data_IF_722171605569
#
_entry.id   IF_722171605569
#
_cell.length_a   1.000
_cell.length_b   1.000
_cell.length_c   1.000
_cell.angle_alpha   90.00
_cell.angle_beta   90.00
_cell.angle_gamma   90.00
#
_symmetry.space_group_name_H-M   'P 1'
#
loop_
_entity.id
_entity.type
_entity.pdbx_description
1 polymer ?
#
# COMPACT_ATOMS: atom_id res chain seq x y z
N UNK A 1 21.56 113.61 -5.62
CA UNK A 1 22.12 114.61 -6.41
C UNK A 1 20.80 115.34 -7.12
N UNK A 2 19.91 114.25 -7.55
CA UNK A 2 19.19 115.25 -8.85
C UNK A 2 18.22 116.05 -7.75
N UNK A 3 17.64 115.41 -6.68
CA UNK A 3 16.42 116.49 -5.93
C UNK A 3 17.20 117.76 -5.22
N UNK A 4 18.51 117.60 -5.10
CA UNK A 4 19.29 118.95 -4.82
C UNK A 4 19.33 120.39 -5.77
N UNK A 5 19.67 119.67 -7.36
CA UNK A 5 19.45 119.75 -8.65
C UNK A 5 18.31 120.67 -9.28
N UNK A 6 16.79 120.18 -8.56
CA UNK A 6 15.52 120.31 -8.73
C UNK A 6 15.70 121.65 -7.91
N UNK A 7 15.89 121.58 -6.39
CA UNK A 7 15.72 122.56 -5.81
C UNK A 7 16.40 123.68 -6.62
N UNK A 8 17.86 123.57 -6.60
CA UNK A 8 18.43 125.06 -6.82
C UNK A 8 17.68 125.11 -8.35
N UNK A 9 17.23 124.57 -9.35
CA UNK A 9 16.54 124.53 -10.44
C UNK A 9 15.37 125.61 -9.92
N UNK A 10 14.58 125.03 -9.26
CA UNK A 10 13.60 126.17 -8.14
C UNK A 10 13.76 127.18 -8.16
N UNK A 11 15.41 127.54 -7.36
CA UNK A 11 15.61 128.89 -6.59
C UNK A 11 16.31 129.83 -7.98
N UNK A 12 16.45 129.65 -8.96
CA UNK A 12 16.83 130.06 -10.13
C UNK A 12 15.69 131.01 -10.90
N UNK A 13 14.56 130.30 -10.53
CA UNK A 13 13.05 130.93 -10.98
C UNK A 13 12.98 130.27 -12.46
N UNK A 14 12.53 131.74 -12.83
CA UNK A 14 12.11 131.18 -15.25
C UNK A 14 13.56 130.83 -15.70
N UNK A 15 14.67 131.73 -15.39
CA UNK A 15 16.13 131.04 -16.14
C UNK A 15 16.15 129.61 -15.71
N UNK A 16 15.40 128.76 -13.98
CA UNK A 16 15.90 127.57 -14.17
C UNK A 16 15.10 126.37 -14.11
N UNK A 17 13.96 126.86 -14.94
CA UNK A 17 12.54 125.98 -15.48
C UNK A 17 13.36 124.56 -16.24
N UNK A 18 14.26 124.85 -17.34
CA UNK A 18 14.96 123.76 -18.30
C UNK A 18 15.83 122.64 -17.82
N UNK A 19 16.17 123.47 -16.17
CA UNK A 19 17.53 122.57 -15.54
C UNK A 19 16.29 121.81 -14.31
N UNK A 20 15.21 122.53 -14.51
CA UNK A 20 14.21 121.50 -13.42
C UNK A 20 13.50 120.61 -14.09
N UNK A 21 13.41 120.86 -15.20
CA UNK A 21 12.57 119.29 -15.86
C UNK A 21 14.02 118.16 -16.25
N UNK A 22 14.73 119.03 -16.42
CA UNK A 22 16.16 117.30 -16.63
C UNK A 22 16.96 117.08 -15.49
N UNK A 23 16.80 117.38 -13.85
CA UNK A 23 16.47 117.27 -12.73
C UNK A 23 15.47 115.87 -12.43
N UNK A 24 14.55 116.51 -12.83
CA UNK A 24 12.69 115.66 -12.53
C UNK A 24 13.37 114.31 -13.34
N UNK A 25 13.32 114.69 -14.81
CA UNK A 25 13.50 113.61 -15.41
C UNK A 25 14.97 112.25 -14.79
N UNK A 26 16.72 113.43 -14.30
CA UNK A 26 17.20 112.60 -13.96
C UNK A 26 17.02 111.91 -12.76
N UNK A 27 15.63 112.58 -11.83
CA UNK A 27 15.20 111.62 -10.57
C UNK A 27 14.41 110.65 -10.85
N UNK A 28 13.65 110.26 -12.00
CA UNK A 28 13.00 109.61 -12.68
C UNK A 28 13.64 108.47 -13.38
N UNK A 29 14.91 108.67 -14.03
CA UNK A 29 15.78 107.86 -14.35
C UNK A 29 16.53 106.84 -13.10
N UNK A 30 16.78 107.57 -12.39
CA UNK A 30 17.61 107.04 -10.84
C UNK A 30 16.50 106.81 -10.14
N UNK A 31 15.22 106.52 -9.91
CA UNK A 31 14.69 105.50 -9.72
C UNK A 31 14.15 104.45 -10.16
N UNK A 32 14.20 104.52 -10.97
CA UNK A 32 13.55 103.59 -12.07
C UNK A 32 15.16 102.57 -12.29
N UNK A 33 16.28 103.25 -12.88
CA UNK A 33 17.60 102.67 -12.50
C UNK A 33 17.58 102.13 -10.84
N UNK A 34 17.53 102.22 -9.78
CA UNK A 34 17.51 101.67 -8.71
C UNK A 34 16.37 100.71 -8.47
N UNK A 35 14.92 100.53 -8.89
CA UNK A 35 14.43 99.64 -8.76
C UNK A 35 14.48 98.41 -9.92
N UNK A 36 15.04 98.50 -11.26
CA UNK A 36 15.45 97.54 -11.92
C UNK A 36 16.99 97.14 -11.64
N UNK A 37 17.82 97.85 -10.75
CA UNK A 37 18.64 96.92 -9.85
C UNK A 37 18.22 96.42 -8.78
N UNK A 38 17.01 96.64 -7.78
CA UNK A 38 16.09 95.98 -6.80
C UNK A 38 15.84 94.73 -7.68
N UNK A 39 15.26 94.64 -8.66
CA UNK A 39 14.79 93.26 -9.67
C UNK A 39 16.09 93.00 -9.81
N UNK A 40 16.98 93.09 -10.47
CA UNK A 40 17.87 92.07 -10.84
C UNK A 40 18.66 91.70 -9.15
N UNK A 41 18.76 92.12 -7.92
CA UNK A 41 19.28 91.71 -7.39
C UNK A 41 18.12 90.82 -6.59
N UNK A 42 16.71 90.47 -6.66
CA UNK A 42 16.01 89.57 -6.65
C UNK A 42 16.04 88.44 -7.58
N UNK A 43 16.19 88.51 -8.66
CA UNK A 43 16.26 87.46 -9.76
C UNK A 43 17.73 86.64 -9.56
N UNK A 44 18.37 87.77 -9.21
CA UNK A 44 19.83 86.62 -9.10
C UNK A 44 19.86 85.63 -7.71
N UNK A 45 19.06 86.43 -6.67
CA UNK A 45 18.91 85.43 -5.32
C UNK A 45 18.17 84.12 -5.87
N UNK A 46 17.01 84.34 -6.58
CA UNK A 46 16.07 83.52 -6.65
C UNK A 46 16.92 82.40 -7.66
N UNK A 47 17.52 82.77 -8.89
CA UNK A 47 18.97 82.30 -9.74
C UNK A 47 19.76 81.41 -8.69
N UNK A 48 20.08 81.46 -7.95
CA UNK A 48 20.90 81.23 -6.77
C UNK A 48 20.40 80.21 -5.97
N UNK A 49 19.17 80.26 -5.33
CA UNK A 49 18.43 79.35 -4.78
C UNK A 49 17.90 78.05 -5.60
N UNK A 50 17.51 78.19 -6.29
CA UNK A 50 17.35 77.03 -7.54
C UNK A 50 18.58 76.90 -7.91
N UNK A 51 20.12 77.12 -7.92
CA UNK A 51 20.61 76.40 -8.46
C UNK A 51 20.99 75.64 -6.92
N UNK A 52 21.00 76.22 -6.13
CA UNK A 52 21.18 75.11 -4.97
C UNK A 52 20.03 73.83 -4.57
N UNK A 53 19.00 74.11 -4.85
CA UNK A 53 17.83 73.13 -5.19
C UNK A 53 18.61 72.04 -6.07
N UNK A 54 18.73 72.61 -7.61
CA UNK A 54 19.63 71.89 -8.69
C UNK A 54 20.42 70.80 -8.33
N UNK A 55 21.60 71.48 -7.41
CA UNK A 55 22.87 70.95 -7.07
C UNK A 55 22.41 69.89 -5.95
N UNK A 56 21.14 69.81 -5.57
CA UNK A 56 20.61 68.97 -4.18
C UNK A 56 20.05 67.57 -5.02
N UNK A 57 19.21 67.55 -6.02
CA UNK A 57 18.39 66.84 -7.05
C UNK A 57 19.46 66.37 -7.45
N UNK A 58 20.69 66.78 -8.27
CA UNK A 58 22.15 66.04 -8.58
C UNK A 58 22.41 64.92 -7.71
N UNK A 59 22.75 65.21 -6.27
CA UNK A 59 22.93 64.51 -5.46
C UNK A 59 22.53 63.44 -5.05
N UNK A 60 20.96 63.48 -5.05
CA UNK A 60 20.37 62.40 -4.54
C UNK A 60 20.34 61.63 -6.21
N UNK A 61 20.04 62.20 -6.95
CA UNK A 61 19.97 61.37 -8.38
C UNK A 61 21.33 60.40 -8.23
N UNK A 62 22.62 61.12 -7.92
CA UNK A 62 24.05 60.34 -7.90
C UNK A 62 23.92 58.74 -6.93
N UNK A 63 23.35 59.46 -5.80
CA UNK A 63 23.15 58.62 -4.63
C UNK A 63 22.34 57.29 -5.32
N UNK A 64 20.78 57.66 -5.92
CA UNK A 64 20.21 56.76 -6.17
C UNK A 64 20.32 55.74 -7.64
N UNK A 65 21.24 56.22 -8.63
CA UNK A 65 22.36 55.50 -9.49
C UNK A 65 22.75 54.53 -8.52
N UNK A 66 24.30 54.83 -7.79
CA UNK A 66 25.19 54.29 -7.30
C UNK A 66 24.08 53.47 -6.57
N UNK A 67 22.80 53.28 -5.80
CA UNK A 67 22.07 52.08 -5.14
C UNK A 67 21.50 51.28 -6.63
N UNK A 68 20.77 51.42 -7.62
CA UNK A 68 20.58 51.06 -8.81
C UNK A 68 21.64 50.09 -9.48
N UNK A 69 22.77 50.85 -9.42
CA UNK A 69 23.82 49.72 -10.00
C UNK A 69 24.47 48.54 -8.75
N UNK A 70 24.53 49.13 -7.85
CA UNK A 70 24.52 47.22 -6.92
C UNK A 70 23.89 46.86 -7.03
N UNK A 71 22.27 47.28 -6.80
CA UNK A 71 21.44 45.87 -7.17
C UNK A 71 21.41 45.42 -8.82
N UNK A 72 22.18 46.37 -9.44
CA UNK A 72 22.21 45.44 -10.89
C UNK A 72 23.55 44.39 -10.52
N UNK A 73 24.54 44.88 -10.03
CA UNK A 73 25.46 43.54 -10.03
C UNK A 73 24.85 42.92 -8.93
N UNK A 74 24.51 42.72 -7.91
CA UNK A 74 23.84 41.40 -7.24
C UNK A 74 22.61 40.57 -8.27
N UNK A 75 22.08 41.02 -8.98
CA UNK A 75 21.45 40.77 -9.84
C UNK A 75 22.15 39.64 -10.86
N UNK A 76 23.10 40.29 -11.26
CA UNK A 76 23.99 39.69 -11.77
C UNK A 76 24.60 38.42 -11.53
N UNK A 77 25.03 38.52 -10.13
CA UNK A 77 25.62 36.98 -9.40
C UNK A 77 24.62 36.30 -8.96
N UNK A 78 23.10 36.38 -8.78
CA UNK A 78 22.08 35.50 -8.92
C UNK A 78 21.97 35.04 -10.27
N UNK A 79 22.19 35.81 -11.52
CA UNK A 79 21.82 35.30 -12.82
C UNK A 79 23.04 33.88 -13.03
N UNK A 80 24.42 34.44 -12.45
CA UNK A 80 25.51 33.18 -12.61
C UNK A 80 25.19 32.25 -12.15
N UNK A 81 24.80 32.23 -10.82
CA UNK A 81 24.26 31.20 -9.78
C UNK A 81 23.31 30.42 -9.95
N UNK A 82 22.42 31.41 -10.67
CA UNK A 82 21.21 30.23 -11.70
C UNK A 82 21.39 29.44 -13.15
N UNK A 83 22.46 29.93 -13.88
CA UNK A 83 23.35 29.58 -14.66
C UNK A 83 23.98 28.17 -14.10
N UNK A 84 24.73 28.02 -13.42
CA UNK A 84 25.49 26.74 -12.83
C UNK A 84 24.64 25.77 -12.14
N UNK A 85 22.92 26.40 -11.01
CA UNK A 85 21.92 25.87 -11.21
C UNK A 85 21.39 24.84 -12.16
N UNK A 86 21.32 25.48 -13.29
CA UNK A 86 20.37 24.52 -14.53
C UNK A 86 21.32 23.35 -15.31
N UNK A 87 22.93 23.71 -14.86
CA UNK A 87 23.60 23.54 -15.85
C UNK A 87 23.82 21.81 -14.32
N UNK A 88 23.47 22.12 -13.03
CA UNK A 88 23.72 20.53 -12.52
C UNK A 88 22.18 20.21 -12.58
N UNK A 89 21.01 20.81 -12.66
CA UNK A 89 19.87 19.87 -13.30
C UNK A 89 20.00 19.79 -14.48
N UNK A 90 20.18 20.29 -15.30
CA UNK A 90 20.93 18.88 -16.78
C UNK A 90 21.62 18.11 -16.44
N UNK A 91 22.78 18.14 -15.72
CA UNK A 91 23.68 16.82 -15.53
C UNK A 91 22.34 15.43 -14.62
N UNK A 92 22.03 15.31 -13.53
CA UNK A 92 20.66 15.19 -12.87
C UNK A 92 19.63 14.46 -14.09
N UNK A 93 19.27 15.47 -14.98
CA UNK A 93 18.36 14.85 -15.49
C UNK A 93 18.72 13.99 -16.73
N UNK A 94 20.03 13.96 -17.21
CA UNK A 94 21.17 12.93 -17.78
C UNK A 94 20.89 11.88 -16.86
N UNK A 95 21.41 12.28 -15.57
CA UNK A 95 21.64 10.74 -15.30
C UNK A 95 20.07 10.19 -14.47
N UNK A 96 18.50 10.56 -14.36
CA UNK A 96 17.60 10.18 -14.73
C UNK A 96 16.91 9.64 -15.78
N UNK A 97 17.67 10.06 -17.06
CA UNK A 97 17.28 9.12 -18.10
C UNK A 97 17.97 7.78 -18.07
N UNK A 98 19.04 7.71 -17.80
CA UNK A 98 19.99 6.65 -17.61
C UNK A 98 19.32 5.92 -16.38
N UNK A 99 19.11 5.92 -15.73
CA UNK A 99 18.22 5.45 -14.15
C UNK A 99 16.71 4.87 -14.75
N UNK A 100 16.64 5.31 -15.64
CA UNK A 100 15.17 4.72 -16.19
C UNK A 100 14.99 3.43 -17.37
N UNK A 101 16.30 3.67 -18.00
CA UNK A 101 16.76 2.85 -19.01
C UNK A 101 17.21 1.38 -18.57
N UNK A 102 18.19 1.88 -17.32
CA UNK A 102 18.21 0.23 -16.64
C UNK A 102 16.90 -0.22 -15.83
N UNK A 103 16.20 0.73 -14.97
CA UNK A 103 14.97 0.37 -14.79
C UNK A 103 13.96 -0.48 -15.86
N UNK A 104 14.14 0.22 -16.65
CA UNK A 104 13.39 -0.57 -17.81
C UNK A 104 13.57 -2.29 -18.35
N UNK A 105 15.40 -2.07 -18.49
CA UNK A 105 15.39 -3.65 -18.47
C UNK A 105 16.01 -4.46 -17.65
N UNK A 106 15.55 -3.78 -16.21
CA UNK A 106 14.88 -4.93 -14.93
C UNK A 106 13.84 -5.32 -15.10
N UNK A 107 12.64 -4.02 -15.09
CA UNK A 107 11.62 -4.75 -15.24
C UNK A 107 10.74 -5.65 -16.46
N UNK A 108 11.68 -5.79 -17.73
CA UNK A 108 11.64 -6.47 -18.46
C UNK A 108 12.27 -8.16 -18.03
N UNK A 109 13.14 -7.93 -17.36
CA UNK A 109 14.11 -9.41 -17.21
C UNK A 109 13.19 -9.76 -15.87
N UNK A 110 12.35 -8.82 -15.21
CA UNK A 110 11.53 -8.97 -14.28
C UNK A 110 10.22 -10.11 -14.71
N UNK A 111 9.46 -9.34 -15.42
CA UNK A 111 8.27 -10.07 -16.21
C UNK A 111 8.59 -11.23 -16.76
N UNK A 112 9.98 -11.60 -17.52
CA UNK A 112 10.13 -12.86 -18.07
C UNK A 112 10.47 -13.71 -16.79
N UNK A 113 11.20 -13.68 -15.94
CA UNK A 113 10.66 -14.40 -14.72
C UNK A 113 9.49 -14.78 -13.99
N UNK A 114 8.77 -14.20 -14.00
CA UNK A 114 7.66 -14.10 -13.52
C UNK A 114 6.52 -15.16 -14.39
N UNK A 115 7.00 -14.75 -15.90
CA UNK A 115 6.74 -15.81 -16.99
C UNK A 115 6.79 -17.32 -16.62
N UNK A 116 8.40 -17.67 -16.53
CA UNK A 116 8.92 -18.67 -15.92
C UNK A 116 8.25 -19.20 -14.92
N UNK A 117 8.36 -18.54 -13.81
CA UNK A 117 7.55 -19.18 -12.23
C UNK A 117 6.18 -19.54 -12.88
N UNK A 118 5.80 -18.56 -13.68
CA UNK A 118 4.31 -19.61 -13.37
C UNK A 118 4.17 -20.73 -14.59
N UNK A 119 4.76 -20.56 -15.39
CA UNK A 119 5.09 -21.96 -15.74
C UNK A 119 5.43 -23.11 -15.29
N UNK A 120 6.41 -23.01 -14.25
CA UNK A 120 7.14 -23.53 -13.14
C UNK A 120 5.68 -24.38 -12.07
N UNK A 121 5.37 -23.23 -11.97
CA UNK A 121 3.65 -23.85 -10.34
C UNK A 121 2.47 -24.16 -11.60
N UNK A 122 2.68 -24.42 -12.86
CA UNK A 122 1.72 -25.03 -13.60
C UNK A 122 2.19 -26.32 -13.87
N UNK A 123 3.55 -26.68 -13.69
CA UNK A 123 4.12 -28.29 -14.09
C UNK A 123 3.70 -28.56 -12.65
N UNK A 124 4.48 -28.27 -11.82
CA UNK A 124 4.17 -28.41 -10.25
C UNK A 124 3.16 -28.76 -9.92
N UNK A 125 1.83 -28.18 -10.32
CA UNK A 125 0.59 -28.23 -10.15
C UNK A 125 0.50 -29.81 -10.65
N UNK A 126 1.34 -29.82 -11.85
CA UNK A 126 0.33 -31.45 -12.63
C UNK A 126 0.86 -32.59 -11.96
N UNK A 127 2.46 -32.46 -11.38
CA UNK A 127 3.19 -33.54 -10.90
C UNK A 127 2.12 -33.34 -9.27
N UNK A 128 2.35 -32.32 -8.47
CA UNK A 128 1.41 -33.08 -7.19
C UNK A 128 0.23 -33.76 -7.63
N UNK A 129 -0.46 -33.34 -8.59
CA UNK A 129 -1.65 -33.97 -8.84
C UNK A 129 -1.46 -35.50 -9.20
N UNK A 130 -0.46 -35.96 -10.15
CA UNK A 130 0.20 -37.12 -10.68
C UNK A 130 0.21 -38.00 -9.66
N UNK A 131 1.04 -37.34 -8.50
CA UNK A 131 1.73 -37.95 -7.60
C UNK A 131 0.70 -38.11 -6.47
N UNK A 132 -0.32 -37.57 -6.34
CA UNK A 132 -1.35 -37.93 -5.21
C UNK A 132 -2.39 -39.20 -5.82
N UNK A 133 -2.42 -39.01 -7.05
CA UNK A 133 -3.09 -40.16 -7.42
C UNK A 133 -2.73 -41.36 -7.56
N UNK A 134 -1.21 -41.34 -7.83
CA UNK A 134 -0.16 -42.52 -7.51
C UNK A 134 -0.23 -42.81 -6.38
N UNK A 135 -0.14 -42.26 -4.97
CA UNK A 135 -0.85 -42.55 -3.61
C UNK A 135 -1.80 -43.03 -3.27
N UNK A 136 -2.82 -42.63 -3.83
CA UNK A 136 -4.34 -42.75 -4.08
C UNK A 136 -3.94 -44.77 -4.32
N UNK A 137 -3.47 -44.74 -5.71
CA UNK A 137 -3.49 -46.07 -6.17
C UNK A 137 -3.00 -47.04 -5.56
N UNK A 138 -1.40 -46.83 -4.87
CA UNK A 138 -0.93 -47.29 -3.88
C UNK A 138 -1.57 -47.45 -2.23
N UNK A 139 -2.18 -46.78 -1.84
CA UNK A 139 -3.36 -46.83 -0.81
C UNK A 139 -4.55 -47.74 -0.90
N UNK A 140 -4.69 -47.47 -2.11
CA UNK A 140 -5.92 -48.49 -2.51
C UNK A 140 -5.66 -50.38 -2.75
N UNK A 141 -4.37 -50.70 -3.17
CA UNK A 141 -3.91 -51.76 -3.04
C UNK A 141 -3.50 -52.26 -2.08
N UNK A 142 -2.80 -51.23 -0.79
CA UNK A 142 -2.45 -51.28 0.31
C UNK A 142 -3.80 -51.84 1.14
N UNK A 143 -5.15 -51.11 1.01
CA UNK A 143 -6.59 -51.72 1.83
C UNK A 143 -7.05 -52.83 0.94
N UNK A 144 -6.72 -53.32 0.17
CA UNK A 144 -7.43 -54.30 -0.64
C UNK A 144 -6.69 -55.61 0.20
N UNK A 145 -5.37 -55.42 0.05
CA UNK A 145 -4.26 -56.31 0.60
C UNK A 145 -4.27 -56.60 1.77
N UNK A 146 -4.78 -55.67 2.87
CA UNK A 146 -5.29 -55.80 4.31
C UNK A 146 -6.19 -56.41 4.33
N UNK A 147 -7.39 -56.51 3.30
CA UNK A 147 -9.01 -56.52 3.49
C UNK A 147 -8.64 -58.52 3.18
N UNK A 148 -7.94 -58.32 2.35
CA UNK A 148 -7.63 -59.88 1.64
C UNK A 148 -6.95 -60.77 2.71
N UNK A 149 -5.76 -60.37 3.64
CA UNK A 149 -5.24 -60.97 4.55
C UNK A 149 -6.13 -61.23 5.92
N UNK A 150 -6.69 -59.83 6.57
CA UNK A 150 -7.74 -60.13 7.50
C UNK A 150 -9.11 -61.26 7.15
N UNK A 151 -9.38 -61.33 5.65
CA UNK A 151 -10.35 -62.56 5.28
C UNK A 151 -9.70 -64.16 5.14
N UNK A 152 -8.51 -63.60 5.13
CA UNK A 152 -7.57 -65.13 5.49
C UNK A 152 -7.14 -65.68 6.30
N UNK A 153 -7.18 -65.18 7.73
CA UNK A 153 -6.31 -65.04 8.84
C UNK A 153 -7.60 -66.18 9.81
N UNK A 154 -7.22 -67.07 10.05
CA UNK A 154 -8.33 -67.82 11.14
C UNK A 154 -8.07 -67.45 12.39
N UNK A 155 -7.49 -66.76 12.67
CA UNK A 155 -7.05 -66.34 14.18
C UNK A 155 -6.94 -65.16 14.77
N UNK A 156 -8.07 -64.37 14.70
CA UNK A 156 -8.11 -63.16 14.60
C UNK A 156 -8.08 -62.79 16.38
N UNK A 157 -7.82 -61.77 17.15
CA UNK A 157 -8.08 -61.49 18.46
C UNK A 157 -8.67 -60.26 18.15
N UNK A 158 -9.85 -60.26 19.69
CA UNK A 158 -10.82 -58.98 19.59
C UNK A 158 -10.09 -57.62 19.18
N UNK A 159 -8.49 -57.70 20.19
CA UNK A 159 -7.86 -56.61 19.92
C UNK A 159 -7.38 -56.37 18.67
N UNK A 160 -6.66 -57.01 17.82
CA UNK A 160 -6.65 -57.07 16.01
C UNK A 160 -7.81 -56.18 15.63
N UNK A 161 -9.42 -57.09 15.57
CA UNK A 161 -10.64 -56.41 15.43
C UNK A 161 -10.74 -55.08 15.30
N UNK A 162 -10.49 -54.64 16.64
CA UNK A 162 -10.34 -52.81 17.16
C UNK A 162 -9.53 -52.54 16.58
N UNK A 163 -8.30 -52.69 16.18
CA UNK A 163 -7.55 -52.40 15.00
C UNK A 163 -7.88 -52.03 13.68
N UNK A 164 -8.28 -53.29 13.28
CA UNK A 164 -8.81 -53.22 12.15
C UNK A 164 -10.08 -52.01 11.57
N UNK A 165 -10.92 -52.18 12.85
CA UNK A 165 -11.52 -51.46 12.56
C UNK A 165 -11.22 -49.49 12.93
N UNK A 166 -10.64 -49.49 13.07
CA UNK A 166 -9.49 -48.04 13.47
C UNK A 166 -8.93 -48.18 11.64
N UNK A 167 -8.83 -48.77 11.27
CA UNK A 167 -7.72 -49.03 10.17
C UNK A 167 -8.91 -48.29 9.14
N UNK A 168 -10.43 -49.23 9.12
CA UNK A 168 -11.34 -49.28 8.47
C UNK A 168 -11.59 -47.58 8.09
N UNK A 169 -12.07 -46.80 9.56
CA UNK A 169 -12.71 -45.87 9.30
C UNK A 169 -11.28 -44.88 9.25
N UNK A 170 -10.16 -44.68 9.55
CA UNK A 170 -9.41 -43.81 8.99
C UNK A 170 -9.56 -43.94 7.35
N UNK A 171 -9.50 -45.59 6.44
CA UNK A 171 -9.67 -45.37 5.19
C UNK A 171 -11.03 -44.74 4.88
N UNK A 172 -11.71 -45.10 5.45
CA UNK A 172 -13.12 -44.34 4.89
C UNK A 172 -12.92 -42.52 4.91
N UNK A 173 -12.52 -42.41 5.82
CA UNK A 173 -11.93 -40.39 6.34
C UNK A 173 -10.76 -40.18 4.66
N UNK A 174 -10.20 -41.14 4.34
CA UNK A 174 -9.07 -40.88 3.90
C UNK A 174 -10.38 -40.79 1.95
N UNK A 175 -10.54 -41.52 2.31
CA UNK A 175 -11.59 -41.61 0.64
C UNK A 175 -12.89 -40.81 0.61
N UNK A 176 -13.16 -40.39 1.82
CA UNK A 176 -13.99 -39.01 1.49
C UNK A 176 -12.91 -37.89 0.95
N UNK A 177 -12.01 -37.49 1.71
CA UNK A 177 -11.26 -36.60 1.08
C UNK A 177 -10.58 -37.23 -0.27
N UNK A 178 -10.75 -38.59 -0.96
CA UNK A 178 -9.73 -38.21 -2.15
C UNK A 178 -11.26 -38.43 -3.11
N UNK A 179 -12.49 -38.70 -2.63
CA UNK A 179 -13.72 -38.40 -3.46
C UNK A 179 -14.17 -36.52 -3.54
N UNK A 180 -13.62 -36.02 -2.66
CA UNK A 180 -13.52 -34.41 -2.53
C UNK A 180 -12.60 -33.68 -3.72
N UNK A 181 -11.49 -34.29 -3.72
CA UNK A 181 -10.46 -33.98 -4.64
C UNK A 181 -10.38 -34.49 -5.60
N UNK A 182 -11.36 -35.66 -6.49
CA UNK A 182 -11.63 -36.22 -7.80
C UNK A 182 -10.40 -37.53 -7.84
N UNK A 183 -9.92 -37.98 -7.16
CA UNK A 183 -9.06 -39.15 -7.13
C UNK A 183 -9.80 -40.54 -6.98
N UNK A 184 -11.71 -40.42 -6.40
CA UNK A 184 -12.20 -41.58 -6.41
C UNK A 184 -13.41 -41.06 -6.46
N UNK A 185 -14.58 -42.05 -6.61
CA UNK A 185 -15.69 -41.81 -6.65
C UNK A 185 -16.39 -42.76 -5.48
N UNK A 186 -17.04 -42.17 -4.69
CA UNK A 186 -17.92 -43.09 -3.94
C UNK A 186 -19.61 -42.74 -4.07
N UNK A 187 -19.67 -44.33 -3.48
CA UNK A 187 -21.48 -44.08 -3.83
C UNK A 187 -22.00 -43.63 -2.13
N UNK A 188 -23.04 -43.15 -2.17
CA UNK A 188 -23.41 -42.52 -1.32
C UNK A 188 -23.50 -43.64 0.13
N UNK A 189 -24.12 -44.68 -0.25
CA UNK A 189 -24.37 -46.61 0.35
C UNK A 189 -23.35 -46.75 1.22
N UNK A 190 -21.67 -46.11 0.57
CA UNK A 190 -21.05 -46.49 1.79
C UNK A 190 -19.92 -45.20 2.14
N UNK A 191 -21.10 -44.30 2.76
CA UNK A 191 -20.80 -43.36 4.11
C UNK A 191 -21.51 -43.07 4.47
N UNK A 192 -23.01 -43.73 4.19
CA UNK A 192 -24.52 -43.45 4.63
C UNK A 192 -25.24 -43.88 6.11
N UNK A 193 -24.42 -45.04 6.44
CA UNK A 193 -24.95 -46.27 7.37
C UNK A 193 -24.07 -46.52 8.17
N UNK A 194 -23.89 -46.11 9.19
CA UNK A 194 -23.06 -46.85 10.10
C UNK A 194 -23.18 -48.49 10.56
N UNK A 195 -24.66 -48.68 10.68
CA UNK A 195 -24.82 -50.22 10.85
C UNK A 195 -23.96 -51.54 9.95
N UNK A 196 -23.66 -50.63 8.41
CA UNK A 196 -23.18 -51.30 7.05
C UNK A 196 -21.58 -51.69 7.66
N UNK A 197 -21.07 -50.93 8.06
CA UNK A 197 -19.54 -50.87 8.48
C UNK A 197 -19.09 -52.54 9.41
N UNK A 198 -18.18 -52.89 9.14
CA UNK A 198 -17.59 -53.82 10.19
C UNK A 198 -17.67 -53.43 11.58
N UNK A 199 -17.22 -52.37 12.22
CA UNK A 199 -17.33 -52.16 13.84
C UNK A 199 -18.82 -51.74 14.17
N UNK A 200 -19.52 -51.57 12.91
CA UNK A 200 -21.26 -51.00 13.50
C UNK A 200 -21.81 -52.49 13.10
N UNK A 201 -21.82 -53.45 12.67
CA UNK A 201 -22.15 -54.83 12.81
C UNK A 201 -21.58 -55.25 14.21
N UNK A 202 -20.36 -55.17 14.37
CA UNK A 202 -19.73 -55.53 16.13
C UNK A 202 -20.58 -55.11 16.95
N UNK A 203 -20.74 -53.71 17.01
CA UNK A 203 -22.35 -53.21 17.98
C UNK A 203 -22.92 -53.35 18.43
N UNK A 204 -23.73 -53.66 17.42
CA UNK A 204 -25.11 -54.50 17.29
C UNK A 204 -25.10 -55.76 17.14
N UNK A 205 -24.04 -56.87 17.90
CA UNK A 205 -23.78 -57.81 17.49
C UNK A 205 -23.66 -57.83 19.40
N UNK A 206 -22.98 -57.31 19.93
CA UNK A 206 -22.61 -56.82 21.70
C UNK A 206 -23.48 -57.22 22.84
N UNK A 207 -23.86 -57.91 23.53
CA UNK A 207 -24.85 -58.61 24.37
C UNK A 207 -24.35 -58.43 25.78
N UNK A 208 -22.83 -58.17 26.66
CA UNK A 208 -21.93 -57.91 27.09
C UNK A 208 -23.21 -56.56 27.80
N UNK A 209 -23.83 -56.05 29.24
CA UNK A 209 -24.36 -55.56 29.93
C UNK A 209 -23.16 -54.55 29.93
N UNK A 210 -21.81 -55.19 30.68
CA UNK A 210 -21.08 -54.12 31.43
C UNK A 210 -20.40 -53.12 30.44
N UNK A 211 -19.98 -53.91 29.50
CA UNK A 211 -19.60 -53.01 28.16
C UNK A 211 -20.37 -52.91 27.54
N UNK A 212 -22.04 -52.53 27.25
CA UNK A 212 -22.57 -51.78 26.68
C UNK A 212 -23.05 -50.43 27.24
N UNK A 213 -23.11 -50.52 28.91
CA UNK A 213 -23.57 -49.94 29.60
C UNK A 213 -22.28 -48.59 29.91
N UNK A 214 -21.23 -49.12 29.55
CA UNK A 214 -19.83 -48.26 29.87
C UNK A 214 -19.88 -47.24 29.39
N UNK A 215 -19.56 -46.03 29.99
CA UNK A 215 -18.96 -44.63 29.21
C UNK A 215 -18.27 -44.78 27.62
N UNK A 216 -17.25 -45.27 27.56
CA UNK A 216 -16.14 -45.25 26.52
C UNK A 216 -16.81 -46.51 25.81
N UNK A 217 -17.91 -46.90 25.49
CA UNK A 217 -18.60 -47.74 24.81
C UNK A 217 -19.95 -46.42 24.31
N UNK A 218 -19.77 -45.94 24.84
CA UNK A 218 -21.46 -44.54 24.25
C UNK A 218 -20.61 -43.84 24.10
N UNK A 219 -19.61 -43.73 24.26
CA UNK A 219 -18.25 -42.57 23.56
C UNK A 219 -17.94 -43.04 22.10
N UNK A 220 -17.44 -44.35 21.67
CA UNK A 220 -17.61 -44.88 20.51
C UNK A 220 -18.49 -45.14 20.07
N UNK A 221 -19.53 -45.33 20.48
CA UNK A 221 -21.02 -45.19 19.46
C UNK A 221 -21.01 -43.48 19.18
N UNK A 222 -21.08 -42.75 19.79
CA UNK A 222 -20.99 -41.38 19.26
C UNK A 222 -20.63 -41.05 18.14
N UNK A 223 -19.16 -41.26 18.40
CA UNK A 223 -18.11 -41.22 17.78
C UNK A 223 -18.26 -41.44 16.56
N UNK A 224 -18.75 -43.14 16.14
CA UNK A 224 -18.60 -43.92 15.44
C UNK A 224 -20.23 -43.08 14.17
N UNK A 225 -21.38 -42.70 14.71
CA UNK A 225 -21.89 -42.33 14.38
C UNK A 225 -21.65 -41.09 13.84
N UNK A 226 -21.40 -39.67 14.71
CA UNK A 226 -21.32 -38.67 13.96
C UNK A 226 -19.65 -38.81 13.14
N UNK A 227 -19.06 -39.92 12.48
CA UNK A 227 -18.29 -39.91 11.73
C UNK A 227 -19.20 -40.26 10.59
N UNK A 228 -19.72 -40.91 10.38
CA UNK A 228 -20.44 -41.63 9.07
C UNK A 228 -21.46 -40.04 8.73
N UNK A 229 -21.98 -39.56 10.04
CA UNK A 229 -22.99 -38.03 9.71
C UNK A 229 -22.46 -37.34 8.97
N UNK A 230 -20.90 -36.93 9.78
CA UNK A 230 -20.30 -35.75 8.60
C UNK A 230 -19.48 -36.41 7.49
N UNK A 231 -19.09 -37.57 7.35
CA UNK A 231 -19.01 -38.45 5.76
C UNK A 231 -19.89 -38.29 4.87
N UNK A 232 -21.33 -38.39 5.13
CA UNK A 232 -22.56 -38.30 4.25
C UNK A 232 -22.77 -36.97 3.92
N UNK A 233 -22.44 -36.29 4.95
CA UNK A 233 -22.35 -34.65 4.97
C UNK A 233 -21.64 -34.17 3.92
N UNK A 234 -20.11 -34.50 3.73
CA UNK A 234 -19.66 -34.59 3.02
C UNK A 234 -19.60 -34.90 1.23
N UNK A 235 -20.00 -35.63 1.58
CA UNK A 235 -20.50 -36.37 0.34
C UNK A 235 -21.35 -35.84 -0.45
N UNK A 236 -22.77 -35.44 0.81
CA UNK A 236 -24.08 -35.00 -0.41
C UNK A 236 -23.31 -33.05 -0.94
N UNK A 237 -22.34 -32.61 0.05
CA UNK A 237 -21.67 -31.08 -0.35
C UNK A 237 -20.77 -31.36 -1.68
N UNK A 238 -20.35 -32.30 -2.15
CA UNK A 238 -19.02 -32.69 -3.74
C UNK A 238 -20.45 -33.18 -4.70
N UNK A 239 -21.50 -33.98 -4.55
CA UNK A 239 -22.22 -34.12 -5.36
C UNK A 239 -23.02 -32.60 -5.75
N UNK A 240 -23.19 -32.09 -4.72
CA UNK A 240 -24.03 -30.39 -4.87
C UNK A 240 -23.12 -29.29 -5.41
N UNK A 241 -21.13 -29.83 -6.06
CA UNK A 241 -20.37 -29.05 -6.44
C UNK A 241 -19.69 -27.89 -5.43
N UNK A 242 -19.96 -28.04 -4.07
CA UNK A 242 -19.68 -27.09 -2.81
C UNK A 242 -19.01 -27.85 -2.11
N UNK A 243 -17.74 -27.81 -3.13
CA UNK A 243 -15.90 -28.56 -2.51
C UNK A 243 -15.30 -27.50 -1.28
N UNK A 244 -16.27 -26.51 -0.73
CA UNK A 244 -15.44 -25.90 0.37
C UNK A 244 -16.01 -26.33 1.69
N UNK A 245 -17.55 -26.29 1.41
CA UNK A 245 -18.78 -27.11 2.59
C UNK A 245 -18.08 -28.70 2.69
N UNK A 246 -17.67 -29.33 1.28
CA UNK A 246 -17.39 -30.36 1.63
C UNK A 246 -16.05 -31.09 2.13
N UNK A 247 -15.22 -29.95 2.38
CA UNK A 247 -13.83 -29.99 3.05
C UNK A 247 -13.55 -29.70 4.06
N UNK A 248 -15.33 -29.15 4.91
CA UNK A 248 -15.17 -28.19 5.98
C UNK A 248 -15.42 -29.71 6.87
N UNK A 249 -16.87 -30.51 5.98
CA UNK A 249 -17.71 -31.57 6.60
C UNK A 249 -16.46 -32.60 6.82
N UNK A 250 -15.51 -32.50 5.55
CA UNK A 250 -14.23 -33.83 6.18
C UNK A 250 -13.33 -33.70 7.13
N UNK A 251 -12.82 -32.13 7.43
CA UNK A 251 -12.34 -31.76 8.79
C UNK A 251 -13.36 -32.56 9.92
N UNK A 252 -14.71 -32.27 9.80
CA UNK A 252 -15.49 -32.69 11.04
C UNK A 252 -15.62 -34.31 11.03
N UNK A 253 -15.29 -34.63 9.63
CA UNK A 253 -15.42 -36.34 10.02
C UNK A 253 -13.93 -36.62 10.40
N UNK A 254 -12.83 -36.13 10.32
CA UNK A 254 -11.43 -36.33 10.85
C UNK A 254 -11.38 -36.49 12.36
N UNK A 255 -11.80 -35.20 12.73
CA UNK A 255 -12.18 -34.96 14.25
C UNK A 255 -13.00 -35.68 14.96
N UNK A 256 -14.09 -36.11 14.79
CA UNK A 256 -15.44 -36.82 15.41
C UNK A 256 -14.00 -38.45 15.43
N UNK A 257 -13.64 -38.78 14.89
CA UNK A 257 -12.90 -40.03 14.61
C UNK A 257 -11.36 -40.11 15.07
N UNK A 258 -10.53 -39.16 15.00
CA UNK A 258 -9.53 -38.47 16.17
C UNK A 258 -9.07 -39.02 17.24
N UNK A 259 -10.21 -38.29 18.02
CA UNK A 259 -10.36 -37.90 19.73
C UNK A 259 -11.01 -39.94 19.89
N UNK A 260 -12.22 -40.45 19.89
CA UNK A 260 -12.25 -41.82 20.15
C UNK A 260 -11.21 -42.92 19.99
N UNK A 261 -10.44 -42.52 19.15
CA UNK A 261 -9.26 -43.79 19.12
C UNK A 261 -8.33 -44.26 20.33
N UNK A 262 -8.42 -43.41 21.28
CA UNK A 262 -7.58 -43.42 23.32
C UNK A 262 -9.03 -44.28 23.44
N UNK A 263 -10.05 -44.64 23.53
CA UNK A 263 -11.03 -45.29 23.57
C UNK A 263 -11.05 -46.95 23.58
N UNK A 264 -10.94 -47.15 21.86
CA UNK A 264 -10.58 -48.58 21.87
C UNK A 264 -8.82 -48.97 21.94
N UNK A 265 -7.92 -48.38 22.63
CA UNK A 265 -6.88 -48.90 23.64
C UNK A 265 -7.03 -49.21 24.85
N UNK A 266 -8.30 -48.95 25.30
CA UNK A 266 -9.08 -49.41 26.85
C UNK A 266 -9.72 -50.82 26.82
N UNK A 267 -10.07 -51.47 25.63
CA UNK A 267 -10.51 -52.32 25.67
C UNK A 267 -9.60 -53.47 25.93
N UNK A 268 -8.91 -54.23 27.18
CA UNK A 268 -7.87 -54.85 27.82
C UNK A 268 -8.45 -56.22 27.74
N UNK A 269 -8.02 -57.35 27.14
CA UNK A 269 -8.50 -58.34 26.97
C UNK A 269 -8.61 -59.71 28.31
N UNK A 270 -10.06 -59.02 28.30
CA UNK A 270 -10.32 -59.94 29.70
C UNK A 270 -11.65 -60.88 29.33
N UNK A 271 -12.31 -60.63 28.07
CA UNK A 271 -13.27 -61.39 27.52
C UNK A 271 -13.17 -61.77 26.41
N UNK A 272 -13.50 -63.49 26.39
CA UNK A 272 -12.92 -64.27 25.39
C UNK A 272 -14.36 -64.32 24.89
N UNK A 273 -14.83 -63.10 23.77
CA UNK A 273 -15.76 -63.22 22.82
C UNK A 273 -15.33 -63.38 21.30
N UNK A 274 -14.84 -64.52 20.95
CA UNK A 274 -14.59 -64.37 19.06
C UNK A 274 -15.75 -63.90 18.37
N UNK A 275 -15.65 -62.84 18.47
CA UNK A 275 -17.04 -62.11 16.73
C UNK A 275 -16.32 -61.87 15.96
N UNK A 276 -16.70 -63.06 14.84
CA UNK A 276 -15.97 -62.77 13.39
C UNK A 276 -17.59 -62.19 12.66
N UNK A 277 -16.88 -60.99 12.36
CA UNK A 277 -17.50 -59.77 11.74
C UNK A 277 -18.43 -60.25 10.19
N UNK A 278 -17.71 -61.28 9.59
CA UNK A 278 -18.23 -62.02 8.45
C UNK A 278 -19.31 -63.06 8.17
N UNK A 279 -19.84 -63.11 9.74
CA UNK A 279 -20.89 -64.36 9.77
C UNK A 279 -22.11 -63.58 9.71
#
# INVERSE_FOLDING_TARGET
>A
MALNASVEAARAGEAGRGFAVVADQVRLLSNNTAESAGSIVKYVKELRDNIDELAKAMDETTISLGEGNEKVEKSLEVMQQMNSQIDDISEKVDSVFNDIDTQTGVTKSFSKQIENISQSYSILSDDCLKSGQRVFKVGRYLDKTRSDLVRGCSKITQQDWMRVFEVDHYILTWRVYNNIVGFEHLLKKQVDDPSRCKLGKWIAQLKDDKIVNSSEFKQLVKAHNDLHHYAELSWHANEDGDKEKAMQYFNDTYNAFSRPLCVMTIFHPASTLIINPYY
#
